data_IF_266832399667
#
_entry.id   IF_266832399667
#
_cell.length_a   1.000
_cell.length_b   1.000
_cell.length_c   1.000
_cell.angle_alpha   90.00
_cell.angle_beta   90.00
_cell.angle_gamma   90.00
#
_symmetry.space_group_name_H-M   'P 1'
#
loop_
_entity.id
_entity.type
_entity.pdbx_description
1 polymer ?
#
# COMPACT_ATOMS: atom_id res chain seq x y z
N UNK A 1 12.76 -0.50 4.51
CA UNK A 1 12.29 -2.11 4.45
C UNK A 1 12.41 -2.71 4.14
N UNK A 2 13.24 -3.44 3.85
CA UNK A 2 13.63 -4.47 3.19
C UNK A 2 12.81 -5.66 3.02
N UNK A 3 12.25 -6.04 1.32
CA UNK A 3 11.37 -7.21 1.39
C UNK A 3 12.19 -8.28 1.08
N UNK A 4 13.86 -8.20 0.67
CA UNK A 4 14.18 -9.60 0.43
C UNK A 4 15.11 -10.09 1.67
N UNK A 5 15.17 -9.45 3.03
CA UNK A 5 15.55 -10.20 3.95
C UNK A 5 14.10 -11.03 4.59
N UNK A 6 14.12 -12.09 3.92
CA UNK A 6 13.45 -13.41 3.91
C UNK A 6 14.41 -14.60 4.79
N UNK A 7 13.78 -15.11 6.17
CA UNK A 7 14.65 -16.21 6.59
C UNK A 7 14.18 -17.51 6.22
N UNK A 8 14.84 -18.68 6.12
CA UNK A 8 14.26 -20.10 5.88
C UNK A 8 13.10 -20.71 7.03
N UNK A 9 12.01 -19.82 7.63
CA UNK A 9 10.74 -20.73 7.87
C UNK A 9 10.29 -21.83 6.85
N UNK A 10 10.19 -22.99 7.55
CA UNK A 10 9.30 -23.78 7.46
C UNK A 10 7.73 -23.62 7.01
N UNK A 11 7.34 -22.65 7.98
CA UNK A 11 6.02 -22.56 7.93
C UNK A 11 5.82 -21.36 7.18
N UNK A 12 3.85 -20.66 6.90
CA UNK A 12 3.52 -19.18 6.60
C UNK A 12 4.10 -19.38 4.95
N UNK A 13 4.69 -20.26 4.35
CA UNK A 13 5.41 -19.87 2.75
C UNK A 13 4.49 -18.78 2.26
N UNK A 14 2.91 -18.70 2.33
CA UNK A 14 2.37 -18.39 1.87
C UNK A 14 2.32 -16.62 1.79
N UNK A 15 3.37 -16.24 3.05
CA UNK A 15 3.64 -14.80 3.27
C UNK A 15 4.47 -14.17 2.28
N UNK A 16 5.37 -14.93 1.60
CA UNK A 16 6.83 -15.28 0.65
C UNK A 16 5.90 -15.54 -0.80
N UNK A 17 6.81 -14.57 -1.36
CA UNK A 17 7.04 -14.90 -2.88
C UNK A 17 7.32 -16.06 -3.51
N UNK A 18 6.77 -17.05 -4.63
CA UNK A 18 7.26 -18.14 -5.05
C UNK A 18 8.61 -17.58 -6.05
N UNK A 19 9.21 -17.07 -6.08
CA UNK A 19 10.17 -16.47 -7.06
C UNK A 19 11.15 -17.50 -6.73
N UNK A 20 12.65 -17.16 -7.49
CA UNK A 20 13.72 -17.21 -7.43
C UNK A 20 14.80 -16.67 -6.36
N UNK A 21 14.44 -15.32 -6.19
CA UNK A 21 14.52 -14.72 -4.80
C UNK A 21 13.33 -14.50 -4.21
N UNK A 22 12.50 -14.90 -3.57
CA UNK A 22 11.69 -14.95 -2.46
C UNK A 22 11.73 -13.60 -1.89
N UNK A 23 10.80 -12.82 -2.03
CA UNK A 23 10.38 -11.28 -1.19
C UNK A 23 9.27 -11.97 0.02
N UNK A 24 9.53 -10.58 0.53
CA UNK A 24 7.70 -10.59 1.85
C UNK A 24 6.83 -10.33 0.83
N UNK A 25 5.75 -11.02 0.68
CA UNK A 25 4.60 -10.85 0.08
C UNK A 25 3.47 -10.01 1.28
N UNK A 26 3.51 -10.41 2.33
CA UNK A 26 2.76 -10.21 3.36
C UNK A 26 3.20 -9.56 4.46
N UNK A 27 3.44 -8.89 4.60
CA UNK A 27 4.22 -7.59 5.91
C UNK A 27 2.64 -7.17 6.78
N UNK A 28 3.49 -7.20 7.95
CA UNK A 28 2.58 -7.03 9.33
C UNK A 28 3.12 -5.61 10.36
N UNK A 29 2.93 -4.87 9.97
CA UNK A 29 3.59 -3.63 10.88
C UNK A 29 2.99 -3.38 12.25
N UNK A 30 3.38 -3.44 13.33
CA UNK A 30 3.07 -2.91 14.46
C UNK A 30 4.08 -1.98 15.67
N UNK A 31 3.52 -1.63 15.96
CA UNK A 31 4.21 -0.09 16.67
C UNK A 31 3.50 0.52 17.74
N UNK A 32 3.75 1.53 18.61
CA UNK A 32 2.82 2.46 19.56
C UNK A 32 2.23 3.18 18.78
N UNK A 33 1.04 3.92 19.30
CA UNK A 33 0.57 5.24 18.79
C UNK A 33 1.67 6.35 18.48
N UNK A 34 1.14 7.30 17.29
CA UNK A 34 2.81 7.75 17.03
C UNK A 34 3.25 7.94 16.42
N UNK A 35 4.15 6.03 16.91
CA UNK A 35 5.27 5.70 16.13
C UNK A 35 5.74 6.02 14.68
N UNK A 36 4.75 6.03 13.75
CA UNK A 36 5.10 7.11 12.28
C UNK A 36 4.47 5.70 11.56
N UNK A 37 3.35 4.74 11.68
CA UNK A 37 3.17 3.70 10.55
C UNK A 37 1.97 4.39 9.90
N UNK A 38 1.39 5.71 10.07
CA UNK A 38 0.76 6.34 9.05
C UNK A 38 1.92 6.73 7.97
N UNK A 39 3.05 7.74 8.81
CA UNK A 39 3.92 7.90 8.04
C UNK A 39 4.83 7.32 6.87
N UNK A 40 5.05 5.88 7.38
CA UNK A 40 5.56 4.98 6.52
C UNK A 40 4.88 4.73 4.86
N UNK A 41 3.17 4.82 5.19
CA UNK A 41 2.43 4.49 4.14
C UNK A 41 2.74 6.32 3.49
N UNK A 42 2.66 7.25 3.92
CA UNK A 42 3.36 8.36 2.97
C UNK A 42 4.78 8.11 2.58
N UNK A 43 5.43 8.06 3.14
CA UNK A 43 6.67 7.56 2.39
C UNK A 43 6.95 6.65 1.45
N UNK A 44 5.69 5.52 1.51
CA UNK A 44 5.87 4.39 0.18
C UNK A 44 4.94 4.72 -0.72
N UNK A 45 4.18 5.83 -0.59
CA UNK A 45 3.42 6.32 -1.36
C UNK A 45 3.64 7.47 -2.34
N UNK A 46 4.58 8.37 -1.31
CA UNK A 46 5.13 9.78 -2.66
C UNK A 46 5.67 9.36 -4.03
N UNK A 47 5.98 8.22 -3.99
CA UNK A 47 6.47 7.46 -5.51
C UNK A 47 5.18 7.67 -6.12
N UNK A 48 3.77 7.36 -5.93
CA UNK A 48 2.77 7.70 -6.75
C UNK A 48 2.26 9.02 -7.46
N UNK A 49 2.52 10.40 -6.40
CA UNK A 49 2.67 11.11 -6.67
C UNK A 49 3.32 11.87 -7.83
N UNK A 50 4.69 11.65 -7.26
CA UNK A 50 6.12 11.73 -7.87
C UNK A 50 6.21 11.38 -10.01
N UNK A 51 5.63 10.07 -9.96
CA UNK A 51 5.26 9.36 -10.92
C UNK A 51 3.73 9.67 -11.98
N UNK A 52 2.67 9.68 -10.98
CA UNK A 52 1.24 9.27 -11.98
C UNK A 52 0.27 10.27 -11.19
N UNK A 53 0.88 11.49 -10.35
CA UNK A 53 -0.02 12.46 -9.95
C UNK A 53 -1.59 11.90 -9.91
N UNK A 54 -1.56 10.62 -8.81
CA UNK A 54 -3.19 10.57 -8.71
C UNK A 54 -3.06 10.49 -6.80
N UNK A 55 -2.70 11.48 -6.54
CA UNK A 55 -3.07 11.57 -4.74
C UNK A 55 -3.74 13.05 -4.62
N UNK A 56 -4.93 12.71 -4.76
CA UNK A 56 -5.64 14.13 -4.38
C UNK A 56 -6.14 15.22 -3.34
N UNK A 57 -5.42 14.51 -2.25
CA UNK A 57 -5.22 15.25 -0.87
C UNK A 57 -4.21 16.23 -0.33
N UNK A 58 -3.99 17.40 -1.33
CA UNK A 58 -3.08 18.32 -0.84
C UNK A 58 -2.73 18.43 0.43
N UNK A 59 -3.63 18.31 1.40
CA UNK A 59 -3.28 18.59 3.02
C UNK A 59 -3.08 17.87 3.69
N UNK A 60 -2.41 16.73 3.23
CA UNK A 60 -1.67 15.67 3.38
C UNK A 60 -0.41 15.82 3.46
N UNK A 61 0.13 16.70 2.79
CA UNK A 61 1.57 16.92 2.39
C UNK A 61 1.69 18.30 3.28
N UNK A 62 1.20 19.11 3.81
CA UNK A 62 1.56 20.13 4.43
C UNK A 62 2.41 20.17 5.32
N UNK A 63 2.96 19.29 6.18
CA UNK A 63 4.75 19.04 6.57
C UNK A 63 5.02 17.62 6.43
N UNK A 64 6.02 18.05 4.95
CA UNK A 64 6.52 17.10 4.16
C UNK A 64 8.04 16.31 5.18
N UNK A 65 8.39 17.58 5.63
CA UNK A 65 9.53 17.41 6.05
C UNK A 65 9.55 17.29 7.46
N UNK A 66 10.50 16.09 7.96
CA UNK A 66 10.90 16.08 9.28
C UNK A 66 11.14 17.32 10.19
N UNK A 67 10.20 17.63 10.98
CA UNK A 67 9.76 18.67 11.71
C UNK A 67 11.27 18.91 12.80
N UNK A 68 12.24 17.71 12.93
CA UNK A 68 13.39 18.36 13.87
C UNK A 68 14.60 18.35 12.78
N UNK A 69 14.37 18.39 11.50
CA UNK A 69 15.75 18.85 10.58
C UNK A 69 14.60 19.32 9.27
N UNK A 70 14.20 20.43 9.24
CA UNK A 70 13.42 20.57 8.60
C UNK A 70 14.05 21.56 7.09
N UNK A 71 15.05 21.75 7.50
CA UNK A 71 16.00 22.48 6.51
C UNK A 71 16.74 21.02 5.38
N UNK A 72 16.77 19.54 5.55
CA UNK A 72 17.16 18.12 5.32
C UNK A 72 16.04 18.35 4.28
N UNK A 73 16.33 17.56 3.33
CA UNK A 73 15.65 17.30 2.21
C UNK A 73 15.02 16.19 2.48
N UNK A 74 13.94 15.35 2.02
CA UNK A 74 12.92 14.14 2.05
C UNK A 74 14.42 12.76 0.95
N UNK A 75 14.53 12.39 1.20
CA UNK A 75 15.51 10.87 0.30
C UNK A 75 14.14 9.82 0.57
N UNK A 76 14.44 9.43 -0.84
CA UNK A 76 13.30 8.13 -1.24
C UNK A 76 14.44 7.32 -2.16
N UNK A 77 14.66 6.23 -1.93
CA UNK A 77 15.13 4.94 -2.50
C UNK A 77 13.97 3.84 -2.73
N UNK A 78 13.56 3.51 -3.74
CA UNK A 78 12.97 2.70 -3.94
C UNK A 78 13.50 1.19 -5.02
N UNK A 79 13.70 0.03 -4.36
CA UNK A 79 14.50 -1.14 -5.39
C UNK A 79 13.21 -1.78 -6.09
N UNK A 80 12.88 -2.51 -7.19
CA UNK A 80 11.61 -3.00 -7.92
C UNK A 80 12.72 -4.44 -7.84
N UNK A 81 12.00 -5.89 -8.54
CA UNK A 81 12.71 -6.52 -9.17
C UNK A 81 11.56 -7.04 -9.94
N UNK A 82 11.45 -6.73 -11.44
CA UNK A 82 10.82 -6.81 -12.55
C UNK A 82 11.25 -8.25 -12.95
N UNK A 83 10.88 -9.18 -12.78
CA UNK A 83 11.30 -10.34 -13.26
C UNK A 83 12.50 -11.06 -12.97
N UNK A 84 13.92 -10.56 -13.70
CA UNK A 84 15.01 -10.85 -13.27
C UNK A 84 16.15 -9.45 -13.59
N UNK A 85 15.04 -7.90 -13.78
CA UNK A 85 15.94 -7.01 -14.12
C UNK A 85 15.70 -6.30 -12.38
N UNK A 86 16.63 -5.87 -11.73
CA UNK A 86 16.79 -4.67 -10.50
C UNK A 86 16.41 -3.35 -10.95
N UNK A 87 15.72 -3.03 -10.45
CA UNK A 87 15.28 -1.21 -11.12
C UNK A 87 15.39 -0.80 -9.24
N UNK A 88 16.51 0.42 -9.51
CA UNK A 88 16.58 0.89 -8.23
C UNK A 88 16.24 2.53 -8.74
N UNK A 89 15.51 3.13 -8.24
CA UNK A 89 14.82 4.90 -8.41
C UNK A 89 15.00 5.61 -7.10
N UNK A 90 15.91 6.86 -7.04
CA UNK A 90 15.98 7.36 -6.31
C UNK A 90 15.82 9.17 -6.44
N UNK A 91 15.37 9.82 -5.72
CA UNK A 91 15.26 11.19 -5.51
C UNK A 91 15.08 12.06 -4.46
N UNK A 92 15.45 12.91 -4.16
CA UNK A 92 15.29 13.83 -3.14
C UNK A 92 14.56 14.71 -3.61
N UNK A 93 13.82 15.46 -2.72
CA UNK A 93 12.80 16.61 -2.27
C UNK A 93 13.22 18.06 -1.16
N UNK A 94 12.33 18.99 -1.60
CA UNK A 94 12.07 19.96 -0.52
C UNK A 94 11.31 20.14 0.03
N UNK A 95 9.88 19.91 -0.87
CA UNK A 95 8.77 19.60 -0.69
C UNK A 95 8.03 18.63 -1.32
N UNK A 96 6.81 18.92 -1.37
CA UNK A 96 5.96 17.53 -1.67
C UNK A 96 6.28 17.43 -3.54
N UNK A 97 6.79 18.62 -3.97
CA UNK A 97 6.72 18.98 -5.22
C UNK A 97 8.18 19.03 -6.06
N UNK A 98 9.02 19.69 -5.54
CA UNK A 98 10.29 20.35 -5.70
C UNK A 98 11.81 19.29 -5.52
N UNK A 99 11.62 18.84 -6.55
CA UNK A 99 12.95 17.41 -7.17
C UNK A 99 14.59 18.85 -6.84
N UNK A 100 15.32 18.16 -6.03
CA UNK A 100 16.63 18.53 -6.52
C UNK A 100 17.39 17.19 -7.19
N UNK A 101 17.15 15.74 -6.51
CA UNK A 101 18.25 14.94 -7.28
C UNK A 101 17.01 13.61 -7.94
N UNK A 102 17.32 13.15 -8.65
CA UNK A 102 16.73 12.01 -9.46
C UNK A 102 17.76 11.13 -10.59
N UNK A 103 17.21 10.02 -9.99
CA UNK A 103 18.46 8.73 -10.79
C UNK A 103 17.78 7.45 -10.57
N UNK A 104 17.81 6.90 -11.59
CA UNK A 104 17.56 5.69 -12.19
C UNK A 104 18.89 4.66 -12.53
N UNK A 105 18.75 3.21 -12.11
CA UNK A 105 19.29 2.31 -12.11
C UNK A 105 18.98 0.99 -12.79
N UNK A 106 19.31 0.14 -13.63
CA UNK A 106 18.84 -0.96 -13.93
C UNK A 106 19.97 -1.69 -14.15
N UNK A 107 19.99 -3.10 -12.91
CA UNK A 107 21.08 -3.88 -13.05
C UNK A 107 22.62 -3.56 -11.88
N UNK A 108 22.54 -2.50 -11.77
CA UNK A 108 23.46 -1.53 -11.29
C UNK A 108 24.15 -0.28 -12.61
N UNK A 109 23.42 -0.78 -13.70
CA UNK A 109 23.71 0.36 -14.74
C UNK A 109 23.20 1.56 -14.69
N UNK A 110 23.92 2.62 -15.19
CA UNK A 110 23.17 4.01 -14.42
C UNK A 110 22.29 4.03 -16.33
N UNK A 111 21.20 4.33 -15.77
CA UNK A 111 20.13 4.88 -17.52
C UNK A 111 20.17 6.52 -17.40
N UNK A 112 19.83 7.13 -16.30
CA UNK A 112 19.83 8.60 -16.02
C UNK A 112 20.14 9.04 -14.64
N UNK A 113 20.55 10.16 -14.69
CA UNK A 113 21.06 11.29 -13.24
C UNK A 113 20.64 12.37 -13.36
N UNK A 114 19.72 12.87 -12.46
CA UNK A 114 19.79 14.36 -12.42
C UNK A 114 20.18 15.15 -10.98
N UNK A 115 20.80 15.95 -11.30
CA UNK A 115 20.77 16.94 -10.24
C UNK A 115 20.36 18.50 -10.41
N UNK A 116 19.80 18.93 -9.85
CA UNK A 116 18.76 20.27 -10.28
C UNK A 116 18.81 20.10 -12.08
N UNK A 117 19.31 21.32 -12.50
CA UNK A 117 19.54 21.50 -13.66
C UNK A 117 20.25 20.64 -14.85
N UNK A 118 21.43 19.84 -14.03
CA UNK A 118 22.06 19.43 -14.69
C UNK A 118 21.68 17.73 -15.12
N UNK A 119 21.96 17.26 -16.29
CA UNK A 119 21.09 16.12 -16.59
C UNK A 119 21.88 15.01 -16.67
N UNK A 120 22.05 14.35 -16.88
CA UNK A 120 22.95 12.82 -17.72
C UNK A 120 21.94 11.85 -18.39
N UNK A 121 21.73 11.36 -19.26
CA UNK A 121 21.16 10.26 -19.99
C UNK A 121 21.73 9.83 -20.87
N UNK A 122 22.92 9.71 -20.60
CA UNK A 122 23.77 8.68 -21.49
C UNK A 122 23.73 7.39 -21.26
N UNK A 123 22.90 6.89 -20.54
CA UNK A 123 22.16 5.59 -20.75
C UNK A 123 21.03 5.16 -20.86
N UNK A 124 20.36 6.31 -21.54
CA UNK A 124 18.97 6.37 -22.10
C UNK A 124 18.81 5.05 -23.67
N UNK A 125 20.07 4.96 -24.18
CA UNK A 125 20.08 3.95 -24.87
C UNK A 125 19.76 2.44 -24.25
N UNK A 126 20.42 2.10 -23.42
CA UNK A 126 20.06 1.07 -22.52
C UNK A 126 18.58 0.65 -22.18
N UNK A 127 17.48 1.35 -22.78
CA UNK A 127 16.06 1.08 -22.35
C UNK A 127 15.69 1.36 -23.49
N UNK A 128 16.15 1.76 -24.58
CA UNK A 128 16.24 1.77 -26.33
C UNK A 128 15.22 3.38 -25.94
N UNK A 129 15.53 4.14 -25.13
CA UNK A 129 14.74 5.10 -25.93
C UNK A 129 15.69 6.43 -26.57
N UNK A 130 15.21 7.33 -27.69
CA UNK A 130 16.35 8.04 -28.57
C UNK A 130 16.42 9.70 -27.67
N UNK A 131 17.03 10.29 -28.16
CA UNK A 131 16.72 12.09 -27.66
C UNK A 131 15.79 12.44 -27.11
N UNK A 132 16.14 12.91 -26.33
CA UNK A 132 14.44 13.58 -25.71
C UNK A 132 14.57 15.62 -25.76
N UNK A 133 14.36 15.54 -25.85
CA UNK A 133 13.88 17.52 -25.91
C UNK A 133 13.72 17.74 -24.77
N UNK A 134 15.40 17.77 -23.76
CA UNK A 134 15.23 18.23 -21.95
C UNK A 134 15.31 19.57 -21.86
N UNK A 135 15.06 20.81 -23.02
CA UNK A 135 14.91 21.99 -23.08
C UNK A 135 13.83 22.47 -21.88
N UNK A 136 13.19 22.05 -21.17
CA UNK A 136 11.89 22.67 -20.48
C UNK A 136 11.89 21.92 -19.11
N UNK A 137 12.49 21.40 -18.79
CA UNK A 137 12.60 20.18 -17.46
C UNK A 137 12.08 21.07 -16.69
N UNK A 138 11.19 21.35 -15.70
CA UNK A 138 11.05 21.91 -14.40
C UNK A 138 11.31 21.00 -12.89
N UNK A 139 11.42 21.99 -12.21
CA UNK A 139 11.91 21.01 -10.79
C UNK A 139 10.92 20.60 -10.27
N UNK A 140 9.64 20.55 -11.03
CA UNK A 140 8.37 19.99 -10.22
C UNK A 140 8.21 18.53 -10.90
N UNK A 141 8.95 18.45 -12.21
CA UNK A 141 8.84 17.38 -13.36
C UNK A 141 9.56 16.38 -12.84
N UNK A 142 9.38 15.13 -12.70
CA UNK A 142 10.03 13.95 -12.53
C UNK A 142 10.66 13.77 -14.25
N UNK A 143 12.25 13.30 -14.72
CA UNK A 143 12.96 13.21 -15.30
C UNK A 143 12.28 11.19 -15.56
N UNK A 144 11.72 10.95 -15.35
CA UNK A 144 11.65 9.40 -15.58
C UNK A 144 10.05 9.43 -15.94
N UNK A 145 9.27 10.07 -15.39
CA UNK A 145 7.73 10.24 -15.78
C UNK A 145 7.77 11.11 -17.33
N UNK A 146 8.55 11.96 -17.47
CA UNK A 146 8.88 12.79 -18.65
C UNK A 146 9.30 11.73 -19.69
N UNK A 147 10.05 10.78 -19.40
CA UNK A 147 10.58 9.57 -20.04
C UNK A 147 9.91 8.74 -20.77
N UNK A 148 8.82 7.94 -19.71
CA UNK A 148 7.94 7.33 -19.73
C UNK A 148 6.77 7.78 -20.43
N UNK A 149 6.25 8.91 -20.54
CA UNK A 149 5.32 9.77 -21.20
C UNK A 149 5.58 10.44 -22.77
N UNK A 150 7.05 10.50 -23.24
CA UNK A 150 7.56 11.09 -24.00
C UNK A 150 8.42 9.88 -25.36
N UNK A 151 8.57 8.78 -25.02
CA UNK A 151 8.80 7.88 -25.46
C UNK A 151 8.25 6.43 -25.60
N UNK A 152 8.06 5.81 -26.77
CA UNK A 152 7.42 4.70 -27.59
C UNK A 152 8.58 3.35 -26.71
N UNK A 153 8.43 3.11 -25.30
CA UNK A 153 8.69 2.17 -24.72
C UNK A 153 8.51 0.81 -24.74
N UNK A 154 9.25 -0.30 -25.22
CA UNK A 154 8.87 -1.29 -25.63
C UNK A 154 8.00 -2.19 -24.48
N UNK A 155 6.85 -3.13 -24.48
CA UNK A 155 7.27 -3.81 -23.48
C UNK A 155 7.19 -4.75 -22.70
N UNK A 156 8.38 -4.80 -22.57
CA UNK A 156 9.63 -5.32 -21.89
C UNK A 156 10.53 -4.55 -21.26
N UNK A 157 10.11 -3.29 -21.06
CA UNK A 157 10.81 -1.99 -20.51
C UNK A 157 10.53 -2.26 -19.40
N UNK A 158 11.79 -2.02 -18.58
CA UNK A 158 11.72 -1.92 -16.84
C UNK A 158 11.29 -1.03 -16.53
N UNK A 159 11.23 -0.26 -17.18
CA UNK A 159 10.94 1.71 -16.84
C UNK A 159 9.28 1.25 -17.18
N UNK A 160 8.56 0.46 -17.79
CA UNK A 160 7.00 0.54 -18.64
C UNK A 160 6.40 -0.24 -17.20
N UNK A 161 7.30 -1.20 -16.80
CA UNK A 161 7.10 -2.06 -15.61
C UNK A 161 6.71 -1.37 -14.65
N UNK A 162 7.63 -0.49 -13.95
CA UNK A 162 7.86 0.46 -12.83
C UNK A 162 6.60 1.13 -12.93
N UNK A 163 6.28 1.82 -13.76
CA UNK A 163 5.35 3.07 -14.59
C UNK A 163 3.83 2.02 -14.00
N UNK A 164 3.80 1.18 -14.38
CA UNK A 164 2.42 0.21 -14.61
C UNK A 164 2.70 -0.51 -13.25
N UNK A 165 3.05 -0.69 -12.47
CA UNK A 165 3.20 -1.21 -11.04
C UNK A 165 2.85 0.27 -10.42
N UNK A 166 3.59 1.65 -10.40
CA UNK A 166 3.31 2.56 -9.41
C UNK A 166 1.91 3.12 -9.44
N UNK A 167 1.35 3.03 -10.84
CA UNK A 167 -0.20 3.53 -11.12
C UNK A 167 -1.13 2.31 -10.75
N UNK A 168 -0.79 1.27 -10.39
CA UNK A 168 -1.58 0.56 -9.47
C UNK A 168 -1.43 0.16 -8.14
N UNK A 169 -0.86 1.39 -7.31
CA UNK A 169 -0.32 0.84 -5.99
C UNK A 169 -2.13 1.44 -5.65
N UNK A 170 -1.90 0.93 -4.23
CA UNK A 170 -3.15 1.11 -3.49
C UNK A 170 -2.71 1.27 -1.85
N UNK A 171 -3.49 2.45 -1.93
CA UNK A 171 -3.72 2.62 0.13
C UNK A 171 -5.34 2.97 0.73
N UNK A 172 -5.38 2.30 1.75
CA UNK A 172 -6.67 2.34 2.13
C UNK A 172 -5.98 3.21 3.66
N UNK A 173 -6.06 4.39 3.51
CA UNK A 173 -6.02 5.36 5.10
C UNK A 173 -7.79 5.45 5.49
N UNK A 174 -7.27 5.45 6.58
CA UNK A 174 -8.65 5.72 7.78
C UNK A 174 -8.19 6.68 8.39
N UNK A 175 -8.81 8.20 8.09
CA UNK A 175 -8.51 8.64 8.99
C UNK A 175 -9.75 9.65 9.18
N UNK A 176 -10.61 9.42 8.70
CA UNK A 176 -11.43 10.15 8.22
C UNK A 176 -12.82 9.61 8.18
N UNK A 177 -14.41 9.91 8.16
CA UNK A 177 -15.72 9.30 8.39
C UNK A 177 -15.71 9.01 6.60
N UNK A 178 -15.28 8.80 6.17
CA UNK A 178 -15.20 8.80 4.62
C UNK A 178 -14.34 7.07 4.01
N UNK A 179 -13.74 6.70 4.55
CA UNK A 179 -12.73 5.73 3.95
C UNK A 179 -11.99 5.58 3.15
N UNK A 180 -10.95 6.80 3.08
CA UNK A 180 -10.26 7.27 2.01
C UNK A 180 -9.44 6.53 1.43
N UNK A 181 -9.38 6.39 0.49
CA UNK A 181 -7.82 5.20 -0.45
C UNK A 181 -7.40 6.50 -1.03
N UNK A 182 -6.23 5.85 -1.72
CA UNK A 182 -4.95 6.76 -2.64
C UNK A 182 -4.46 5.71 -3.32
N UNK A 183 -4.16 6.25 -4.75
CA UNK A 183 -3.56 5.60 -5.60
C UNK A 183 -3.95 4.92 -7.18
N UNK A 184 -4.62 3.76 -6.91
CA UNK A 184 -4.97 2.97 -8.04
C UNK A 184 -6.03 3.87 -8.62
N UNK A 185 -7.00 4.12 -8.29
CA UNK A 185 -8.29 5.19 -8.18
C UNK A 185 -8.01 6.01 -7.43
N UNK A 186 -8.20 7.23 -7.62
CA UNK A 186 -8.84 8.49 -6.58
C UNK A 186 -10.36 8.75 -6.61
N UNK A 187 -10.57 9.16 -5.62
CA UNK A 187 -11.72 9.55 -5.32
C UNK A 187 -12.65 8.46 -4.83
N UNK A 188 -14.04 8.81 -4.17
CA UNK A 188 -14.92 8.03 -3.52
C UNK A 188 -15.76 7.62 -4.91
N UNK A 189 -15.44 6.47 -4.37
CA UNK A 189 -16.56 5.09 -5.27
C UNK A 189 -18.06 4.98 -4.80
N UNK A 190 -18.81 5.17 -5.41
CA UNK A 190 -20.30 4.58 -5.04
C UNK A 190 -20.31 3.71 -5.45
N UNK A 191 -19.95 2.61 -3.77
CA UNK A 191 -20.00 1.60 -3.32
C UNK A 191 -21.76 0.78 -3.76
N UNK A 192 -22.55 1.82 -3.39
CA UNK A 192 -24.06 1.32 -3.76
C UNK A 192 -24.24 0.74 -5.19
N UNK A 193 -23.52 2.09 -6.21
CA UNK A 193 -23.49 2.22 -7.99
C UNK A 193 -23.29 0.91 -7.92
N UNK A 194 -21.77 0.40 -7.44
CA UNK A 194 -20.87 -0.81 -7.82
C UNK A 194 -21.95 -1.76 -7.68
N UNK A 195 -22.29 -2.08 -6.57
CA UNK A 195 -23.15 -3.60 -6.20
C UNK A 195 -24.56 -3.74 -7.17
N UNK A 196 -25.18 -2.32 -7.16
CA UNK A 196 -26.23 -2.06 -7.85
C UNK A 196 -25.76 -2.72 -9.46
N UNK A 197 -25.26 -1.85 -9.96
CA UNK A 197 -24.85 -1.85 -11.68
C UNK A 197 -24.47 -3.29 -11.40
N UNK A 198 -23.43 -4.03 -10.81
CA UNK A 198 -22.94 -5.26 -11.21
C UNK A 198 -23.79 -6.64 -10.47
N UNK A 199 -25.05 -6.00 -9.96
CA UNK A 199 -25.45 -7.26 -9.49
C UNK A 199 -25.41 -7.92 -8.66
N UNK A 200 -24.75 -7.40 -7.72
CA UNK A 200 -24.38 -8.14 -6.50
C UNK A 200 -24.61 -8.29 -5.01
N UNK A 201 -25.88 -8.03 -4.87
CA UNK A 201 -26.51 -7.24 -3.81
C UNK A 201 -26.25 -8.72 -2.94
N UNK A 202 -26.61 -10.06 -3.91
CA UNK A 202 -26.90 -11.48 -2.67
C UNK A 202 -25.62 -11.69 -2.30
N UNK A 203 -24.46 -11.25 -3.13
CA UNK A 203 -22.59 -11.56 -3.19
C UNK A 203 -22.70 -10.88 -1.73
N UNK A 204 -22.76 -9.48 -1.78
CA UNK A 204 -22.41 -8.68 -0.56
C UNK A 204 -23.25 -8.81 0.94
N UNK A 205 -24.79 -9.45 0.92
CA UNK A 205 -25.73 -9.67 1.71
C UNK A 205 -24.48 -10.85 2.48
N UNK A 206 -24.44 -12.00 1.92
CA UNK A 206 -23.58 -13.38 2.15
C UNK A 206 -22.26 -12.95 2.55
N UNK A 207 -21.72 -11.82 1.87
CA UNK A 207 -20.34 -11.53 2.87
C UNK A 207 -20.20 -10.78 3.75
N UNK A 208 -21.56 -9.96 3.87
CA UNK A 208 -21.63 -9.61 5.42
C UNK A 208 -21.93 -10.89 6.36
N UNK A 209 -23.03 -11.27 6.03
CA UNK A 209 -23.67 -12.41 6.82
C UNK A 209 -22.43 -13.41 7.96
N UNK A 210 -21.52 -13.58 6.40
CA UNK A 210 -20.46 -14.89 7.25
C UNK A 210 -19.35 -13.46 7.93
N UNK A 211 -19.33 -12.15 8.33
CA UNK A 211 -18.70 -11.35 8.89
C UNK A 211 -19.67 -10.91 10.04
N UNK A 212 -20.55 -11.63 10.06
CA UNK A 212 -21.40 -11.37 11.84
C UNK A 212 -22.67 -10.27 11.97
N UNK A 213 -22.86 -9.81 10.29
CA UNK A 213 -24.06 -8.45 10.00
C UNK A 213 -25.19 -9.10 9.33
N UNK A 214 -25.63 -9.41 10.38
CA UNK A 214 -27.27 -10.45 9.50
C UNK A 214 -28.73 -9.02 9.04
N UNK A 215 -28.24 -8.30 9.41
CA UNK A 215 -29.38 -6.92 8.95
C UNK A 215 -29.55 -7.54 7.53
N UNK A 216 -30.83 -7.58 6.84
CA UNK A 216 -31.13 -7.67 5.15
C UNK A 216 -30.84 -6.10 4.79
N UNK A 217 -30.12 -5.97 3.34
CA UNK A 217 -30.25 -5.23 2.51
C UNK A 217 -31.30 -5.39 1.46
N UNK A 218 -31.63 -4.15 0.92
CA UNK A 218 -32.71 -3.87 -0.31
C UNK A 218 -31.90 -2.79 -1.16
N UNK A 219 -32.40 -3.04 -2.61
CA UNK A 219 -32.35 -1.69 -2.95
C UNK A 219 -33.63 -0.79 -2.96
N UNK A 220 -33.83 0.64 -2.58
CA UNK A 220 -34.76 1.36 -2.76
C UNK A 220 -34.25 2.35 -3.35
N UNK A 221 -35.18 3.22 -4.17
CA UNK A 221 -35.24 4.71 -4.37
C UNK A 221 -35.08 5.88 -3.17
N UNK A 222 -34.04 6.48 -3.38
CA UNK A 222 -34.49 7.77 -2.47
C UNK A 222 -34.82 9.17 -2.94
N UNK A 223 -35.36 9.86 -1.94
CA UNK A 223 -36.17 11.24 -2.50
C UNK A 223 -35.38 11.63 -3.64
N UNK A 224 -34.87 11.48 -4.16
CA UNK A 224 -33.89 12.18 -5.87
C UNK A 224 -34.48 10.64 -6.90
N UNK A 225 -35.31 9.58 -6.55
CA UNK A 225 -35.14 9.05 -7.22
C UNK A 225 -33.86 8.11 -7.98
N UNK A 226 -32.77 8.19 -7.16
CA UNK A 226 -31.62 7.29 -7.31
C UNK A 226 -32.03 6.12 -6.58
N UNK A 227 -31.69 5.08 -6.99
CA UNK A 227 -31.03 3.50 -6.47
C UNK A 227 -30.10 4.00 -5.54
N UNK A 228 -30.43 3.27 -4.20
CA UNK A 228 -29.21 3.14 -2.96
C UNK A 228 -29.54 1.73 -2.36
N UNK A 229 -28.75 1.29 -1.39
CA UNK A 229 -28.80 0.67 -0.44
C UNK A 229 -29.41 0.48 0.70
N UNK A 230 -30.36 -0.12 1.32
CA UNK A 230 -30.97 0.12 2.77
C UNK A 230 -30.95 -0.78 3.23
N UNK A 231 -31.11 -0.57 4.78
CA UNK A 231 -31.14 -1.94 5.90
C UNK A 231 -33.23 -2.24 5.30
N UNK A 232 -33.44 -3.04 5.44
CA UNK A 232 -34.79 -3.44 5.49
C UNK A 232 -35.36 -4.02 6.82
N UNK A 233 -35.93 -2.81 7.47
CA UNK A 233 -36.94 -2.72 8.12
C UNK A 233 -38.41 -2.48 8.11
N UNK A 234 -39.32 -1.50 8.72
CA UNK A 234 -40.81 -1.30 9.05
C UNK A 234 -40.48 0.20 8.27
N UNK A 235 -39.44 0.78 8.72
CA UNK A 235 -38.79 2.12 8.11
C UNK A 235 -37.57 1.87 7.47
N UNK A 236 -37.34 2.21 6.55
CA UNK A 236 -36.03 1.51 5.55
C UNK A 236 -34.95 2.20 6.16
N UNK A 237 -34.05 2.49 6.29
CA UNK A 237 -32.77 3.12 7.05
C UNK A 237 -31.99 2.64 5.92
N UNK A 238 -31.04 4.54 5.32
CA UNK A 238 -30.21 4.40 4.16
C UNK A 238 -28.77 3.55 4.55
N UNK A 239 -28.27 3.07 3.94
CA UNK A 239 -26.79 1.83 4.47
C UNK A 239 -25.75 2.67 5.00
N UNK A 240 -25.65 3.48 4.03
CA UNK A 240 -24.34 4.14 4.39
C UNK A 240 -24.35 5.40 5.00
N UNK A 241 -25.31 5.87 5.83
CA UNK A 241 -25.86 6.94 6.84
C UNK A 241 -26.04 6.69 8.02
N UNK A 242 -26.24 4.94 7.85
CA UNK A 242 -27.03 4.56 9.33
C UNK A 242 -26.22 3.25 9.76
N UNK A 243 -25.07 2.48 9.11
CA UNK A 243 -24.19 1.48 9.06
C UNK A 243 -23.07 1.63 10.36
N UNK A 244 -22.91 1.25 11.32
CA UNK A 244 -21.72 1.02 12.19
C UNK A 244 -20.65 1.38 10.94
N UNK A 245 -19.45 1.91 11.74
CA UNK A 245 -18.12 2.39 11.09
C UNK A 245 -17.56 0.85 10.66
N UNK A 246 -18.07 -0.57 11.70
CA UNK A 246 -17.22 -1.89 10.89
C UNK A 246 -18.03 -2.42 9.80
N UNK A 247 -19.11 -1.69 9.87
CA UNK A 247 -19.97 -2.61 8.84
C UNK A 247 -19.34 -1.43 7.21
N UNK A 248 -19.37 0.06 7.32
CA UNK A 248 -19.07 0.76 6.74
C UNK A 248 -17.39 0.24 5.95
N UNK A 249 -16.46 -0.46 6.67
CA UNK A 249 -15.19 -0.67 6.50
C UNK A 249 -15.33 -2.08 5.79
N UNK A 250 -16.44 -2.92 6.04
CA UNK A 250 -16.85 -4.21 5.62
C UNK A 250 -17.06 -3.99 3.94
N UNK A 251 -17.95 -3.22 3.77
CA UNK A 251 -18.27 -2.61 2.69
C UNK A 251 -17.18 -2.25 1.55
N UNK A 252 -16.82 -0.98 2.21
CA UNK A 252 -15.15 -0.60 0.99
C UNK A 252 -14.39 -2.04 1.18
N UNK A 253 -14.44 -2.93 1.81
CA UNK A 253 -13.35 -4.09 1.64
C UNK A 253 -14.23 -4.91 0.65
N UNK A 254 -15.51 -5.13 0.62
CA UNK A 254 -16.10 -5.70 -0.21
C UNK A 254 -16.08 -5.36 -1.82
N UNK A 255 -15.86 -4.07 -1.67
CA UNK A 255 -15.82 -3.46 -3.11
C UNK A 255 -14.42 -3.69 -3.81
N UNK A 256 -13.12 -3.42 -2.47
CA UNK A 256 -11.70 -3.63 -3.42
C UNK A 256 -11.43 -4.86 -3.50
N UNK A 257 -12.09 -5.94 -2.87
CA UNK A 257 -11.78 -7.06 -3.27
C UNK A 257 -11.87 -7.65 -4.90
N UNK A 258 -12.74 -6.71 -5.22
CA UNK A 258 -13.24 -7.29 -6.80
C UNK A 258 -12.22 -6.73 -7.71
N UNK A 259 -11.42 -5.93 -6.85
CA UNK A 259 -10.16 -5.46 -8.07
C UNK A 259 -8.30 -5.48 -7.36
N UNK A 260 -8.37 -6.63 -6.13
CA UNK A 260 -7.03 -6.57 -5.68
C UNK A 260 -6.34 -7.41 -6.72
N UNK A 261 -6.62 -8.40 -7.50
CA UNK A 261 -5.83 -8.71 -8.61
C UNK A 261 -5.08 -8.03 -9.74
N UNK A 262 -6.00 -6.86 -9.74
CA UNK A 262 -5.51 -5.54 -10.69
C UNK A 262 -4.43 -4.94 -9.88
N UNK A 263 -4.25 -4.50 -8.56
CA UNK A 263 -3.31 -3.93 -8.04
C UNK A 263 -2.32 -4.70 -7.38
N UNK A 264 -0.83 -4.34 -7.49
CA UNK A 264 0.22 -4.12 -8.02
C UNK A 264 1.09 -4.11 -6.49
N UNK A 265 0.55 -3.00 -5.26
CA UNK A 265 0.93 -3.21 -4.22
C UNK A 265 -0.14 -2.53 -3.32
N UNK A 266 -0.24 -2.88 -1.98
CA UNK A 266 -1.62 -2.12 -1.36
C UNK A 266 -1.04 -2.47 0.22
N UNK A 267 -1.21 -0.95 0.90
CA UNK A 267 -1.14 -0.82 2.38
C UNK A 267 -2.35 -0.35 2.54
N UNK A 268 -2.73 -1.39 4.08
CA UNK A 268 -3.74 -0.93 4.74
C UNK A 268 -3.43 -0.19 6.24
N UNK A 269 -4.05 0.88 6.19
CA UNK A 269 -3.33 1.51 7.34
C UNK A 269 -4.69 1.24 8.73
N UNK A 270 -3.98 1.01 9.66
CA UNK A 270 -4.72 0.68 11.01
C UNK A 270 -5.84 -0.62 10.51
N UNK A 271 -5.70 -1.51 9.93
CA UNK A 271 -6.67 -2.54 8.69
C UNK A 271 -7.65 -3.20 9.50
N UNK A 272 -7.48 -3.46 11.09
CA UNK A 272 -8.45 -4.21 11.91
C UNK A 272 -9.09 -3.54 13.13
N UNK A 273 -9.07 -1.37 13.15
CA UNK A 273 -9.11 -1.03 13.68
C UNK A 273 -10.75 -1.02 14.26
N UNK A 274 -11.20 -1.42 13.07
CA UNK A 274 -13.10 -1.28 13.46
C UNK A 274 -13.47 -2.76 13.01
N UNK A 275 -12.76 -3.94 13.19
CA UNK A 275 -13.38 -5.07 13.16
C UNK A 275 -13.04 -6.34 14.29
N UNK A 276 -13.80 -7.09 15.05
CA UNK A 276 -13.95 -7.62 16.11
C UNK A 276 -12.24 -9.30 15.25
N UNK A 277 -11.81 -9.18 16.26
CA UNK A 277 -10.00 -10.29 15.71
C UNK A 277 -11.05 -11.39 14.74
N UNK A 278 -11.69 -11.84 15.23
CA UNK A 278 -12.03 -13.06 13.59
C UNK A 278 -11.75 -12.20 12.94
N UNK A 279 -12.86 -11.26 12.51
CA UNK A 279 -12.86 -10.63 10.87
C UNK A 279 -11.51 -10.36 9.98
N UNK A 280 -10.82 -9.69 11.41
CA UNK A 280 -9.11 -9.19 11.21
C UNK A 280 -8.59 -10.58 10.54
N UNK A 281 -8.36 -11.50 11.78
CA UNK A 281 -7.86 -12.53 11.45
C UNK A 281 -8.21 -13.30 9.88
N UNK A 282 -9.49 -13.77 9.45
CA UNK A 282 -9.69 -13.79 8.16
C UNK A 282 -9.37 -12.57 6.97
N UNK A 283 -9.21 -11.86 6.93
CA UNK A 283 -9.12 -10.56 6.33
C UNK A 283 -7.59 -10.98 6.05
N UNK A 284 -6.84 -10.96 6.71
CA UNK A 284 -5.57 -11.00 6.60
C UNK A 284 -4.84 -12.53 5.61
N UNK A 285 -5.76 -13.37 6.26
CA UNK A 285 -5.52 -15.32 5.39
C UNK A 285 -6.48 -14.99 3.76
N UNK A 286 -7.06 -13.78 3.68
CA UNK A 286 -7.51 -13.60 2.43
C UNK A 286 -6.42 -12.79 1.46
N UNK A 287 -5.73 -11.78 2.56
CA UNK A 287 -5.39 -10.94 1.55
C UNK A 287 -3.55 -12.02 1.41
N UNK A 288 -3.40 -12.73 2.24
CA UNK A 288 -2.17 -13.43 1.74
C UNK A 288 -2.49 -14.44 0.71
N UNK A 289 -3.97 -14.77 0.24
CA UNK A 289 -4.03 -15.82 -1.26
C UNK A 289 -3.89 -14.65 -2.22
N UNK A 290 -3.94 -13.13 -2.17
CA UNK A 290 -3.86 -12.41 -3.26
C UNK A 290 -2.18 -12.39 -3.91
N UNK A 291 -2.36 -12.11 -5.07
CA UNK A 291 -0.64 -11.86 -5.93
C UNK A 291 0.12 -10.48 -5.47
N UNK A 292 -0.19 -9.43 -5.43
CA UNK A 292 -0.07 -8.25 -4.97
C UNK A 292 0.88 -8.42 -3.52
N UNK A 293 1.66 -7.72 -3.38
CA UNK A 293 2.64 -6.97 -1.87
C UNK A 293 1.26 -6.28 -1.44
N UNK A 294 1.63 -6.44 -0.28
CA UNK A 294 0.78 -6.06 1.01
C UNK A 294 1.48 -6.02 2.12
N UNK A 295 1.45 -4.71 2.32
CA UNK A 295 1.18 -4.38 3.79
C UNK A 295 0.17 -4.03 4.74
N UNK A 296 0.12 -4.21 6.20
CA UNK A 296 -1.03 -3.78 6.98
C UNK A 296 -0.46 -3.24 8.37
N UNK A 297 -0.70 -2.57 8.64
CA UNK A 297 -0.76 -1.06 10.16
C UNK A 297 -1.38 -2.17 11.38
N UNK A 298 -1.18 -2.43 12.41
CA UNK A 298 -2.12 -3.11 13.35
C UNK A 298 -1.62 -2.93 14.99
N UNK A 299 -2.70 -2.12 15.59
CA UNK A 299 -2.20 -2.66 17.28
C UNK A 299 -2.77 -4.02 17.61
N UNK A 300 -3.24 -4.90 16.79
CA UNK A 300 -3.87 -6.15 17.48
C UNK A 300 -3.05 -7.34 17.48
N UNK A 301 -2.42 -7.43 18.88
CA UNK A 301 -1.08 -8.46 18.83
C UNK A 301 -1.86 -10.01 19.10
N UNK A 302 -3.22 -9.97 18.88
CA UNK A 302 -3.88 -11.49 18.65
C UNK A 302 -3.36 -11.92 17.49
N UNK A 303 -3.03 -11.09 16.36
CA UNK A 303 -2.66 -11.41 14.73
C UNK A 303 -1.18 -12.09 15.10
N UNK A 304 -0.50 -12.00 15.80
CA UNK A 304 1.42 -12.49 16.10
C UNK A 304 0.56 -13.95 16.51
N UNK A 305 0.62 -14.62 15.59
CA UNK A 305 -0.33 -15.90 15.39
C UNK A 305 1.31 -17.06 14.47
N UNK A 306 1.58 -17.48 14.65
CA UNK A 306 2.34 -18.86 13.66
C UNK A 306 1.27 -19.20 12.88
N UNK A 307 -0.28 -19.74 13.22
CA UNK A 307 -0.69 -19.48 12.33
C UNK A 307 -1.22 -18.72 10.99
N UNK A 308 -0.89 -17.32 11.33
CA UNK A 308 -1.29 -16.19 10.45
C UNK A 308 -0.13 -16.06 10.00
N UNK A 309 1.46 -15.55 10.82
CA UNK A 309 2.45 -14.91 10.34
C UNK A 309 3.55 -15.35 10.67
N UNK A 310 5.16 -15.01 10.27
CA UNK A 310 6.12 -15.28 10.69
C UNK A 310 6.76 -14.74 10.77
N UNK A 311 8.14 -14.63 11.73
CA UNK A 311 8.42 -13.26 12.29
C UNK A 311 9.15 -12.46 11.18
N UNK A 312 9.69 -13.09 10.45
CA UNK A 312 10.41 -12.04 9.50
C UNK A 312 9.95 -11.15 8.50
N UNK A 313 8.48 -10.93 8.71
CA UNK A 313 7.03 -10.51 7.74
C UNK A 313 6.61 -9.94 8.89
N UNK A 314 6.65 -9.96 10.21
CA UNK A 314 6.49 -9.14 11.25
C UNK A 314 7.44 -7.80 11.49
N UNK A 315 6.84 -6.37 11.38
CA UNK A 315 8.02 -5.06 11.64
C UNK A 315 7.83 -4.39 12.99
N UNK A 316 8.34 -4.07 13.99
CA UNK A 316 8.29 -3.20 14.95
C UNK A 316 8.32 -1.77 14.31
N UNK A 317 7.91 -0.71 13.71
CA UNK A 317 8.05 0.60 13.78
C UNK A 317 8.03 1.18 15.43
N UNK A 318 9.34 2.07 15.52
CA UNK A 318 9.92 2.67 16.49
C UNK A 318 10.88 3.34 16.23
N UNK A 319 10.49 5.23 16.67
CA UNK A 319 11.38 5.94 16.44
C UNK A 319 11.39 6.33 15.19
N UNK A 320 10.85 6.37 14.42
CA UNK A 320 10.88 6.10 12.95
C UNK A 320 11.82 5.12 12.33
N UNK A 321 11.77 3.91 12.66
CA UNK A 321 12.90 3.27 12.09
C UNK A 321 11.86 1.61 12.61
N UNK A 322 12.04 1.22 10.99
CA UNK A 322 11.42 -0.49 10.38
C UNK A 322 12.28 -1.44 10.77
N UNK A 323 12.19 -2.58 11.98
CA UNK A 323 12.78 -4.00 11.97
C UNK A 323 12.17 -4.96 11.74
N UNK A 324 12.51 -5.85 11.23
CA UNK A 324 11.60 -7.22 11.36
C UNK A 324 12.34 -8.03 12.89
N UNK A 325 11.30 -8.46 13.59
CA UNK A 325 10.97 -9.07 14.40
C UNK A 325 11.93 -10.56 14.74
N UNK A 326 12.50 -10.51 13.38
CA UNK A 326 13.42 -11.77 13.43
C UNK A 326 15.10 -11.57 13.41
N UNK A 327 15.04 -10.11 13.36
CA UNK A 327 16.35 -9.19 13.45
C UNK A 327 16.24 -8.08 14.68
N UNK A 328 15.55 -8.09 16.06
CA UNK A 328 15.41 -7.55 17.12
C UNK A 328 15.50 -8.33 18.27
N UNK A 329 16.05 -9.51 17.65
CA UNK A 329 16.29 -10.58 19.24
C UNK A 329 17.80 -11.36 18.54
N UNK A 330 18.26 -11.71 19.12
CA UNK A 330 18.95 -12.75 18.81
C UNK A 330 18.72 -14.47 19.12
N UNK A 331 17.27 -14.62 19.58
CA UNK A 331 16.41 -15.61 20.08
C UNK A 331 16.26 -16.07 18.48
N UNK A 332 16.56 -17.66 18.31
CA UNK A 332 16.03 -18.55 17.42
C UNK A 332 14.61 -18.31 17.40
N UNK A 333 13.75 -17.60 16.54
CA UNK A 333 12.42 -17.64 16.70
C UNK A 333 11.56 -18.61 15.95
N UNK A 334 10.91 -19.82 16.55
CA UNK A 334 10.59 -21.28 16.16
C UNK A 334 9.07 -21.12 16.06
N UNK A 335 8.19 -21.91 15.35
CA UNK A 335 7.06 -22.36 15.60
C UNK A 335 6.59 -22.84 16.86
N UNK A 336 7.23 -23.37 17.67
CA UNK A 336 7.07 -23.41 19.09
C UNK A 336 6.79 -21.86 19.89
N UNK A 337 7.32 -20.52 19.94
CA UNK A 337 7.24 -19.70 20.61
C UNK A 337 6.04 -19.00 19.97
N UNK A 338 5.36 -18.71 21.26
CA UNK A 338 4.08 -17.79 21.37
C UNK A 338 4.98 -15.94 21.03
N UNK A 339 4.77 -15.87 19.82
CA UNK A 339 5.12 -14.42 19.09
C UNK A 339 4.44 -12.99 19.74
N UNK A 340 3.33 -13.25 20.15
CA UNK A 340 2.07 -12.32 20.94
C UNK A 340 2.85 -12.22 22.64
N UNK A 341 3.37 -13.33 23.26
CA UNK A 341 3.81 -13.09 24.88
C UNK A 341 5.03 -12.49 24.54
N UNK A 342 6.08 -12.84 23.96
CA UNK A 342 7.34 -11.85 23.14
C UNK A 342 7.40 -10.33 22.55
N UNK A 343 6.51 -10.52 21.91
CA UNK A 343 6.10 -8.56 22.02
C UNK A 343 5.41 -8.21 23.39
N UNK A 344 4.69 -8.82 24.15
CA UNK A 344 4.03 -8.01 25.43
C UNK A 344 5.37 -7.84 26.29
N UNK A 345 6.12 -9.15 26.14
CA UNK A 345 7.38 -9.11 27.51
C UNK A 345 8.56 -8.28 26.97
N UNK A 346 7.97 -7.08 25.83
CA UNK A 346 9.04 -6.51 25.30
C UNK A 346 10.28 -6.90 24.48
N UNK A 347 10.55 -8.25 23.94
CA UNK A 347 11.34 -8.84 23.48
C UNK A 347 12.21 -8.51 21.84
N UNK A 348 11.07 -7.77 21.12
CA UNK A 348 11.13 -7.03 19.80
C UNK A 348 11.53 -5.05 20.61
N UNK A 349 11.64 -4.81 21.83
CA UNK A 349 11.31 -3.29 22.11
C UNK A 349 13.33 -2.65 21.83
N UNK A 350 14.15 -3.50 21.98
CA UNK A 350 15.55 -3.46 21.03
C UNK A 350 16.26 -2.14 21.24
#
# INVERSE_FOLDING_TARGET
>A
MDFADVRDYSFQKDCITKHKKPLIKTAVVYGPNASGKSNLGFAIFDIVQHLVDKMTQADAYSYYLNADTPESPAEFTYTFLFNTKEVVYSYTKTDSRTIITEKLTIDNELVFERLRDKIDTSGLSKIKVGSLNLSYMDSDLSLLRYIANNSALPNTSPVRALMDFVSKMLWFRRVDKNNNYMGYHSGSASISEFIIKNDLLKEFQQFLNKKQVSENIVVKQDPTGKQDLYFSHVQNLPFFATASSGTLALAVYFYWQHFLNNVSFLYMDEFDAFYHYAISEDILRQLKKIKCQTIVTTHNTGLLNHDLVRPDVCFMMKNGTLNSFANLTERELRLGNNLEKLYLSGEFNG
#
